data_IF_956359805629
#
_entry.id   IF_956359805629
#
_cell.length_a   1.000
_cell.length_b   1.000
_cell.length_c   1.000
_cell.angle_alpha   90.00
_cell.angle_beta   90.00
_cell.angle_gamma   90.00
#
_symmetry.space_group_name_H-M   'P 1'
#
loop_
_entity.id
_entity.type
_entity.pdbx_description
1 polymer ?
#
# COMPACT_ATOMS: atom_id res chain seq x y z
N UNK A 1 11.25 -10.93 15.38
CA UNK A 1 10.95 -9.47 15.91
C UNK A 1 10.31 -9.23 17.28
N UNK A 2 10.95 -8.18 17.85
CA UNK A 2 10.19 -7.46 19.12
C UNK A 2 8.89 -7.20 19.17
N UNK A 3 8.25 -7.18 19.99
CA UNK A 3 7.00 -6.85 20.15
C UNK A 3 6.69 -5.48 19.85
N UNK A 4 7.40 -4.37 20.61
CA UNK A 4 7.13 -2.92 19.87
C UNK A 4 7.64 -2.88 18.90
N UNK A 5 7.87 -3.58 17.92
CA UNK A 5 8.10 -3.42 16.17
C UNK A 5 6.59 -3.93 15.48
N UNK A 6 6.14 -4.50 16.25
CA UNK A 6 4.87 -4.78 15.88
C UNK A 6 4.03 -3.75 15.94
N UNK A 7 3.83 -3.80 17.42
CA UNK A 7 3.13 -2.37 17.78
C UNK A 7 3.46 -1.23 17.50
N UNK A 8 4.41 -1.08 16.99
CA UNK A 8 4.50 0.32 16.41
C UNK A 8 4.35 0.34 15.18
N UNK A 9 4.33 -0.84 14.34
CA UNK A 9 3.62 -0.93 12.88
C UNK A 9 2.48 -1.31 12.79
N UNK A 10 1.42 -1.46 14.08
CA UNK A 10 -0.04 -1.65 14.07
C UNK A 10 -0.63 -0.29 14.04
N UNK A 11 0.07 0.69 14.72
CA UNK A 11 -0.05 1.91 15.14
C UNK A 11 -0.07 3.11 14.08
N UNK A 12 0.94 2.78 13.11
CA UNK A 12 1.17 3.36 12.04
C UNK A 12 1.55 2.92 10.62
N UNK A 13 1.60 1.46 10.69
CA UNK A 13 0.98 0.92 9.31
C UNK A 13 0.15 1.50 8.18
N UNK A 14 -1.01 1.12 8.55
CA UNK A 14 -2.34 2.03 8.29
C UNK A 14 -1.87 3.33 7.04
N UNK A 15 -1.72 4.44 8.02
CA UNK A 15 -0.93 6.13 7.55
C UNK A 15 0.14 5.49 6.53
N UNK A 16 0.99 4.48 6.61
CA UNK A 16 1.95 4.49 5.92
C UNK A 16 2.07 3.97 4.86
N UNK A 17 0.89 2.39 4.68
CA UNK A 17 0.96 1.77 3.69
C UNK A 17 -0.17 3.13 2.71
N UNK A 18 -1.05 3.89 2.93
CA UNK A 18 -2.04 5.01 2.57
C UNK A 18 -1.52 5.64 1.92
N UNK A 19 -0.30 6.64 2.46
CA UNK A 19 0.55 7.43 1.84
C UNK A 19 0.79 6.74 0.56
N UNK A 20 2.11 5.49 0.98
CA UNK A 20 2.60 4.95 -0.07
C UNK A 20 1.38 4.47 -1.42
N UNK A 21 0.33 4.52 -1.03
CA UNK A 21 -0.35 3.87 -2.55
C UNK A 21 -0.88 5.05 -2.98
N UNK A 22 -1.04 6.10 -1.95
CA UNK A 22 -1.65 7.92 -2.54
C UNK A 22 -0.57 7.82 -3.88
N UNK A 23 0.75 8.24 -3.23
CA UNK A 23 1.91 8.28 -3.94
C UNK A 23 2.07 7.76 -4.84
N UNK A 24 1.64 6.43 -5.07
CA UNK A 24 1.72 5.19 -6.69
C UNK A 24 0.58 5.93 -7.69
N UNK A 25 -0.50 6.69 -7.12
CA UNK A 25 -1.90 6.30 -7.91
C UNK A 25 -2.92 7.36 -7.69
N UNK A 26 -2.47 8.45 -7.14
CA UNK A 26 -3.12 10.09 -7.07
C UNK A 26 -3.38 10.30 -8.34
N UNK A 27 -2.12 9.94 -9.31
CA UNK A 27 -2.44 10.87 -10.66
C UNK A 27 -3.05 10.15 -11.75
N UNK A 28 -2.98 8.74 -11.26
CA UNK A 28 -4.08 7.86 -12.51
C UNK A 28 -5.43 8.26 -11.53
N UNK A 29 -6.02 8.19 -10.50
CA UNK A 29 -7.19 8.75 -9.60
C UNK A 29 -7.41 9.83 -9.75
N UNK A 30 -6.60 10.92 -9.99
CA UNK A 30 -7.59 12.34 -10.39
C UNK A 30 -7.35 11.98 -11.70
N UNK A 31 -6.61 11.72 -12.89
CA UNK A 31 -6.82 11.68 -14.28
C UNK A 31 -8.44 11.28 -14.49
N UNK A 32 -8.79 10.01 -14.27
CA UNK A 32 -10.41 9.46 -14.20
C UNK A 32 -11.84 9.63 -13.27
N UNK A 33 -11.12 10.82 -12.31
CA UNK A 33 -12.28 10.64 -11.36
C UNK A 33 -12.65 12.33 -10.72
N UNK A 34 -11.18 13.29 -11.00
CA UNK A 34 -11.10 14.49 -10.67
C UNK A 34 -10.48 14.65 -9.38
N UNK A 35 -9.90 15.63 -8.60
CA UNK A 35 -9.19 15.82 -7.92
C UNK A 35 -9.63 16.03 -6.64
N UNK A 36 -11.14 16.53 -7.08
CA UNK A 36 -12.01 16.57 -5.37
C UNK A 36 -12.15 15.46 -4.92
N UNK A 37 -11.81 14.39 -5.36
CA UNK A 37 -12.34 12.88 -4.59
C UNK A 37 -11.09 12.17 -3.61
N UNK A 38 -9.75 12.85 -4.11
CA UNK A 38 -8.83 12.81 -3.35
C UNK A 38 -8.65 12.73 -2.07
N UNK A 39 -8.80 13.36 -1.33
CA UNK A 39 -8.84 13.73 0.03
C UNK A 39 -9.91 12.51 0.86
N UNK A 40 -11.27 12.70 0.32
CA UNK A 40 -12.09 11.80 0.78
C UNK A 40 -11.53 10.17 0.82
N UNK A 41 -11.16 9.78 -0.33
CA UNK A 41 -10.74 8.68 -1.31
C UNK A 41 -9.31 7.90 0.33
N UNK A 42 -8.55 9.48 0.03
CA UNK A 42 -7.53 8.39 1.04
C UNK A 42 -7.87 8.34 2.52
N UNK A 43 -9.02 9.34 3.39
CA UNK A 43 -9.13 9.02 4.45
C UNK A 43 -9.51 8.26 4.98
N UNK A 44 -11.15 7.53 4.09
CA UNK A 44 -11.78 5.93 3.58
C UNK A 44 -10.94 4.77 3.66
N UNK A 45 -9.93 5.14 2.78
CA UNK A 45 -8.87 3.97 2.02
C UNK A 45 -7.89 3.87 3.68
N UNK A 46 -7.36 4.71 3.90
CA UNK A 46 -6.42 5.22 6.05
C UNK A 46 -7.37 4.15 6.49
N UNK A 47 -8.46 4.28 6.64
CA UNK A 47 -9.98 3.94 7.80
C UNK A 47 -10.10 2.42 7.63
N UNK A 48 -10.28 2.12 6.25
CA UNK A 48 -10.44 0.41 5.80
C UNK A 48 -8.82 -0.40 6.22
N UNK A 49 -7.59 0.31 6.10
CA UNK A 49 -6.92 -0.39 6.35
C UNK A 49 -6.52 -0.43 7.83
N UNK A 50 -7.10 0.18 8.12
CA UNK A 50 -7.00 0.46 10.25
C UNK A 50 -7.73 -0.38 10.73
N UNK A 51 -8.95 -1.02 10.16
CA UNK A 51 -9.93 -1.92 10.60
C UNK A 51 -9.65 -3.28 10.01
N UNK A 52 -8.85 -3.66 9.16
CA UNK A 52 -8.22 -5.01 8.16
C UNK A 52 -6.99 -4.98 9.19
N UNK A 53 -6.28 -4.17 9.75
CA UNK A 53 -4.95 -4.90 10.39
C UNK A 53 -5.60 -5.04 11.57
N UNK A 54 -6.68 -3.81 12.66
CA UNK A 54 -7.42 -4.80 13.65
C UNK A 54 -7.69 -5.59 13.80
N UNK A 55 -8.84 -6.10 12.68
CA UNK A 55 -8.86 -7.62 12.43
C UNK A 55 -7.99 -9.01 12.50
N UNK A 56 -6.48 -8.25 12.38
CA UNK A 56 -5.96 -9.37 12.35
C UNK A 56 -5.72 -9.44 10.80
N UNK A 57 -5.92 -8.90 10.09
CA UNK A 57 -5.41 -9.27 8.36
C UNK A 57 -4.00 -9.04 7.76
N UNK A 58 -3.06 -10.06 7.34
CA UNK A 58 -2.03 -9.85 7.22
C UNK A 58 -2.23 -9.47 5.96
N UNK A 59 -1.74 -8.14 5.68
CA UNK A 59 -1.52 -7.63 4.43
C UNK A 59 -0.24 -7.78 3.60
N UNK A 60 0.28 -8.45 3.08
CA UNK A 60 1.48 -8.61 2.56
C UNK A 60 1.62 -8.08 1.16
N UNK A 61 2.89 -7.78 0.73
CA UNK A 61 3.23 -7.71 -0.66
C UNK A 61 3.70 -9.21 -1.29
N UNK A 62 3.47 -9.52 -2.37
CA UNK A 62 4.48 -10.58 -2.96
C UNK A 62 5.49 -9.76 -3.85
N UNK A 63 6.42 -9.51 -3.55
CA UNK A 63 7.85 -9.30 -4.22
C UNK A 63 8.10 -10.75 -5.64
N UNK A 64 7.91 -10.36 -6.65
CA UNK A 64 8.03 -11.18 -7.69
C UNK A 64 9.91 -10.76 -8.45
N UNK A 65 10.98 -11.51 -8.27
CA UNK A 65 12.34 -10.95 -8.73
C UNK A 65 12.58 -12.18 -10.11
N UNK A 66 12.56 -11.46 -11.04
CA UNK A 66 13.12 -11.99 -12.40
C UNK A 66 14.57 -12.11 -12.81
N UNK A 67 15.20 -13.20 -12.47
CA UNK A 67 16.69 -12.49 -13.95
C UNK A 67 16.50 -13.21 -15.09
N UNK A 68 17.11 -12.50 -16.20
CA UNK A 68 16.72 -12.79 -17.40
C UNK A 68 18.25 -13.06 -18.00
N UNK A 69 18.74 -14.29 -19.26
CA UNK A 69 19.77 -14.28 -19.60
C UNK A 69 18.98 -14.06 -20.83
N UNK A 70 20.24 -13.72 -21.67
CA UNK A 70 19.95 -13.17 -23.17
C UNK A 70 20.45 -14.68 -23.80
N UNK A 71 19.72 -15.36 -24.52
CA UNK A 71 18.95 -16.70 -25.09
C UNK A 71 20.45 -16.46 -26.17
N UNK A 72 21.41 -17.40 -26.41
CA UNK A 72 21.78 -17.27 -27.80
C UNK A 72 21.09 -17.81 -28.74
N UNK A 73 20.23 -17.38 -29.41
CA UNK A 73 19.46 -17.59 -30.76
C UNK A 73 20.67 -17.61 -32.20
N UNK A 74 20.52 -18.56 -32.63
CA UNK A 74 21.31 -18.90 -34.02
C UNK A 74 20.85 -18.84 -34.81
#
# INVERSE_FOLDING_TARGET
MKQYYKDWMFENAPNMLSKTFRAANESLICHHFGEEIIEPLFETHTQVLYERLMAGEDIGLCQITVVLCKSATR
#
